data_IF_443178539325
#
_entry.id   IF_443178539325
#
_cell.length_a   1.000
_cell.length_b   1.000
_cell.length_c   1.000
_cell.angle_alpha   90.00
_cell.angle_beta   90.00
_cell.angle_gamma   90.00
#
_symmetry.space_group_name_H-M   'P 1'
#
loop_
_entity.id
_entity.type
_entity.pdbx_description
1 polymer ?
#
# COMPACT_ATOMS: atom_id res chain seq x y z
N UNK A 1 3.92 -5.67 13.79
CA UNK A 1 3.41 -4.73 12.13
C UNK A 1 4.58 -5.53 11.30
N UNK A 2 3.94 -5.66 10.39
CA UNK A 2 4.91 -6.03 9.32
C UNK A 2 5.35 -5.01 7.93
N UNK A 3 4.84 -4.18 8.20
CA UNK A 3 5.44 -2.89 7.14
C UNK A 3 6.38 -2.02 7.25
N UNK A 4 7.24 -1.11 6.38
CA UNK A 4 7.95 -0.23 6.36
C UNK A 4 8.07 0.99 7.23
N UNK A 5 6.96 1.45 7.91
CA UNK A 5 7.37 2.76 8.37
C UNK A 5 6.99 2.69 9.72
N UNK A 6 6.45 1.22 10.42
CA UNK A 6 5.97 1.06 11.69
C UNK A 6 6.28 -0.55 12.05
N UNK A 7 6.87 -1.52 11.13
CA UNK A 7 7.00 -2.97 11.65
C UNK A 7 8.33 -3.37 11.10
N UNK A 8 8.35 -4.57 11.48
CA UNK A 8 9.50 -5.49 11.34
C UNK A 8 10.03 -5.29 9.35
N UNK A 9 8.92 -5.02 8.57
CA UNK A 9 8.98 -4.96 7.16
C UNK A 9 10.15 -4.08 7.09
N UNK A 10 10.33 -2.99 7.40
CA UNK A 10 11.41 -1.39 7.27
C UNK A 10 12.47 -1.84 8.28
N UNK A 11 12.58 -2.70 8.97
CA UNK A 11 13.98 -2.68 10.02
C UNK A 11 14.71 -3.94 9.16
N UNK A 12 13.87 -4.98 8.77
CA UNK A 12 14.51 -5.79 7.80
C UNK A 12 15.19 -5.23 6.26
N UNK A 13 13.95 -4.67 5.86
CA UNK A 13 14.36 -4.37 4.72
C UNK A 13 15.27 -3.55 4.16
N UNK A 14 15.84 -2.27 5.27
CA UNK A 14 16.66 -1.42 5.60
C UNK A 14 18.12 -1.77 5.91
N UNK A 15 17.93 -2.50 7.07
CA UNK A 15 19.37 -3.62 7.22
C UNK A 15 19.57 -4.70 6.42
N UNK A 16 18.82 -4.84 5.29
CA UNK A 16 19.53 -6.00 4.03
C UNK A 16 19.58 -4.87 3.22
N UNK A 17 19.63 -3.37 2.72
CA UNK A 17 20.12 -2.40 1.87
C UNK A 17 21.41 -2.00 2.46
N UNK A 18 21.46 -1.85 3.42
CA UNK A 18 22.39 -1.19 4.64
C UNK A 18 23.65 -2.50 4.30
N UNK A 19 23.37 -3.41 4.83
CA UNK A 19 24.76 -4.25 4.57
C UNK A 19 24.85 -4.48 3.63
N UNK A 20 24.05 -4.65 2.61
CA UNK A 20 24.56 -4.51 0.91
C UNK A 20 25.76 -3.78 0.80
N UNK A 21 25.50 -2.34 0.76
CA UNK A 21 26.03 -0.94 0.48
C UNK A 21 27.41 -1.17 1.24
N UNK A 22 27.55 -1.81 2.25
CA UNK A 22 28.56 -1.79 3.34
C UNK A 22 29.51 -3.07 3.10
N UNK A 23 29.03 -3.92 1.60
CA UNK A 23 29.85 -4.87 1.76
C UNK A 23 29.43 -6.86 2.52
N UNK A 24 28.82 -6.14 3.33
CA UNK A 24 28.28 -7.75 4.29
C UNK A 24 27.50 -8.30 3.70
N UNK A 25 27.79 -9.09 2.89
CA UNK A 25 26.74 -9.86 2.22
C UNK A 25 25.70 -11.24 3.10
N UNK A 26 27.30 -11.14 4.38
CA UNK A 26 26.70 -12.77 5.21
C UNK A 26 25.40 -11.87 5.97
N UNK A 27 24.95 -10.46 6.52
CA UNK A 27 23.79 -9.48 7.23
C UNK A 27 23.11 -9.40 6.23
N UNK A 28 23.19 -9.09 5.11
CA UNK A 28 22.83 -8.58 3.49
C UNK A 28 21.77 -10.20 3.89
N UNK A 29 22.12 -11.07 3.61
CA UNK A 29 21.22 -12.39 3.86
C UNK A 29 20.62 -12.77 4.54
N UNK A 30 21.02 -12.46 6.22
CA UNK A 30 19.95 -12.56 7.31
C UNK A 30 18.96 -12.06 7.35
N UNK A 31 19.20 -10.93 7.16
CA UNK A 31 18.12 -9.45 6.37
C UNK A 31 17.40 -9.89 5.58
N UNK A 32 17.51 -10.47 4.67
CA UNK A 32 17.00 -10.75 3.75
C UNK A 32 15.89 -11.92 4.10
N UNK A 33 16.25 -12.93 4.95
CA UNK A 33 15.65 -14.30 5.39
C UNK A 33 14.80 -13.73 6.48
N UNK A 34 15.20 -12.82 7.63
CA UNK A 34 14.44 -12.28 8.45
C UNK A 34 12.68 -11.74 7.42
N UNK A 35 13.43 -11.05 6.44
CA UNK A 35 12.16 -10.32 6.00
C UNK A 35 11.04 -11.36 4.91
N UNK A 36 11.74 -12.42 4.33
CA UNK A 36 11.16 -13.25 3.73
C UNK A 36 10.21 -14.51 4.99
N UNK A 37 10.65 -14.81 6.52
CA UNK A 37 10.00 -14.94 7.35
C UNK A 37 8.32 -14.05 7.80
N UNK A 38 8.74 -12.50 7.65
CA UNK A 38 7.34 -11.75 7.80
C UNK A 38 6.55 -12.14 6.37
N UNK A 39 7.13 -12.45 5.66
CA UNK A 39 6.37 -12.29 4.06
C UNK A 39 5.38 -13.91 3.80
N UNK A 40 5.80 -14.59 5.23
CA UNK A 40 4.98 -15.81 5.50
C UNK A 40 3.81 -15.42 6.12
N UNK A 41 3.20 -14.28 6.68
CA UNK A 41 2.36 -13.94 7.56
C UNK A 41 1.34 -14.17 6.64
N UNK A 42 0.40 -15.17 7.05
CA UNK A 42 -1.14 -15.52 6.25
C UNK A 42 -1.73 -14.91 5.75
N UNK A 43 -1.91 -13.85 6.78
CA UNK A 43 -3.07 -12.66 6.50
C UNK A 43 -2.80 -11.62 5.35
N UNK A 44 -1.05 -11.65 4.78
CA UNK A 44 -1.01 -10.76 3.73
C UNK A 44 -1.15 -11.25 2.30
N UNK A 45 -1.66 -12.83 1.80
CA UNK A 45 -2.05 -13.09 0.72
C UNK A 45 -3.84 -13.28 0.72
N UNK A 46 -4.36 -12.82 2.19
CA UNK A 46 -5.74 -13.93 1.96
C UNK A 46 -6.52 -12.30 1.76
N UNK A 47 -7.36 -12.84 0.83
CA UNK A 47 -8.61 -11.51 0.26
C UNK A 47 -9.49 -11.80 1.23
N UNK A 48 -10.51 -10.65 0.63
CA UNK A 48 -11.68 -10.63 1.60
C UNK A 48 -12.81 -11.82 1.24
N UNK A 49 -13.02 -12.92 -0.04
CA UNK A 49 -13.34 -13.73 0.81
C UNK A 49 -13.25 -14.91 1.10
N UNK A 50 -11.88 -15.01 2.09
CA UNK A 50 -11.37 -15.83 2.60
C UNK A 50 -11.17 -15.43 4.24
N UNK A 51 -12.36 -14.31 4.22
CA UNK A 51 -11.67 -13.55 5.71
C UNK A 51 -10.54 -13.00 6.00
N UNK A 52 -10.38 -11.98 4.97
CA UNK A 52 -8.75 -11.56 4.90
C UNK A 52 -9.19 -10.06 5.52
N UNK A 53 -10.11 -9.39 6.23
CA UNK A 53 -10.60 -8.29 6.61
C UNK A 53 -9.70 -7.95 8.04
N UNK A 54 -8.53 -9.25 8.68
CA UNK A 54 -8.02 -9.08 9.77
C UNK A 54 -6.94 -7.61 9.97
N UNK A 55 -6.32 -7.57 8.04
CA UNK A 55 -5.03 -6.85 8.34
C UNK A 55 -5.83 -5.41 7.44
N UNK A 56 -4.96 -4.32 7.53
CA UNK A 56 -5.25 -3.12 7.02
C UNK A 56 -4.71 -3.14 5.38
N UNK A 57 -5.12 -2.47 4.39
CA UNK A 57 -4.91 -2.21 3.73
C UNK A 57 -3.69 -0.85 3.39
N UNK A 58 -3.30 -0.09 3.90
CA UNK A 58 -2.85 1.17 4.39
C UNK A 58 -1.60 0.61 4.67
N UNK A 59 -1.04 2.01 4.23
CA UNK A 59 0.80 1.75 4.06
C UNK A 59 1.69 2.07 5.59
N UNK A 60 1.00 2.57 6.45
CA UNK A 60 1.37 2.18 8.16
C UNK A 60 1.21 1.22 8.62
N UNK A 61 0.25 0.31 8.50
CA UNK A 61 -0.40 -0.69 9.06
C UNK A 61 -0.95 -1.78 8.51
N UNK A 62 -0.51 -1.47 6.92
CA UNK A 62 -1.29 -2.73 6.14
C UNK A 62 -0.31 -3.34 4.64
N UNK A 63 -1.18 -4.17 4.46
CA UNK A 63 -0.61 -4.80 2.88
C UNK A 63 0.13 -3.92 2.07
N UNK A 64 -0.23 -2.40 1.39
CA UNK A 64 0.29 -1.69 0.77
C UNK A 64 2.03 -1.27 1.34
N UNK A 65 1.89 -0.71 2.67
CA UNK A 65 3.31 -0.86 3.54
C UNK A 65 3.95 -2.11 3.40
N UNK A 66 3.60 -3.15 3.47
CA UNK A 66 4.63 -4.41 3.22
C UNK A 66 4.84 -4.19 2.00
N UNK A 67 3.98 -4.11 0.98
CA UNK A 67 4.55 -4.73 -0.55
C UNK A 67 5.48 -3.36 -0.71
N UNK A 68 5.22 -1.93 -0.25
CA UNK A 68 6.43 -0.58 -0.48
C UNK A 68 8.04 -1.31 0.64
N UNK A 69 7.64 -1.77 1.00
CA UNK A 69 9.12 -2.90 1.64
C UNK A 69 9.77 -3.36 1.13
N UNK A 70 9.13 -4.42 0.40
CA UNK A 70 10.00 -5.32 -0.60
C UNK A 70 10.01 -4.29 -1.92
N UNK A 71 9.20 -3.03 -2.31
CA UNK A 71 9.79 -2.81 -3.74
C UNK A 71 10.81 -1.86 -2.94
N UNK A 72 11.07 -1.48 -2.00
CA UNK A 72 12.48 -0.75 -2.00
C UNK A 72 13.16 -1.79 -1.60
N UNK A 73 13.57 -3.08 -1.33
CA UNK A 73 13.99 -4.15 -1.37
C UNK A 73 14.95 -4.35 -2.61
N UNK A 74 13.49 -4.57 -3.76
CA UNK A 74 13.88 -4.80 -5.20
C UNK A 74 14.80 -3.58 -5.67
N UNK A 75 14.52 -2.10 -5.27
CA UNK A 75 14.95 -0.91 -5.83
C UNK A 75 16.52 -0.95 -6.13
N UNK A 76 16.67 -1.44 -4.45
CA UNK A 76 17.85 -1.24 -3.76
C UNK A 76 18.97 -2.66 -4.38
N UNK A 77 18.68 -3.89 -4.49
CA UNK A 77 19.22 -4.96 -4.24
C UNK A 77 18.80 -5.80 -5.56
N UNK A 78 17.95 -5.08 -6.68
CA UNK A 78 18.01 -5.86 -7.86
C UNK A 78 16.84 -5.93 -8.31
N UNK A 79 15.73 -5.79 -9.08
CA UNK A 79 14.37 -6.31 -9.60
C UNK A 79 14.01 -7.38 -8.86
N UNK A 80 14.76 -8.52 -9.10
CA UNK A 80 14.61 -10.11 -8.89
C UNK A 80 14.95 -10.35 -7.29
N UNK A 81 15.14 -9.39 -6.53
CA UNK A 81 15.35 -9.53 -5.03
C UNK A 81 13.81 -10.52 -4.57
N UNK A 82 12.98 -9.68 -4.74
CA UNK A 82 12.37 -10.47 -4.06
C UNK A 82 10.71 -10.50 -5.51
N UNK A 83 10.56 -12.04 -5.62
CA UNK A 83 10.21 -12.32 -6.77
C UNK A 83 8.37 -11.60 -7.11
N UNK A 84 8.42 -11.63 -8.36
CA UNK A 84 6.44 -11.62 -8.54
C UNK A 84 5.79 -12.87 -8.17
N UNK A 85 6.05 -13.31 -8.37
CA UNK A 85 5.33 -14.62 -7.61
C UNK A 85 5.08 -15.26 -5.50
N UNK A 86 6.34 -13.71 -5.06
CA UNK A 86 6.08 -14.15 -3.92
C UNK A 86 4.65 -12.47 -3.61
N UNK A 87 4.95 -11.50 -4.47
CA UNK A 87 4.53 -10.05 -3.95
C UNK A 87 3.00 -10.48 -4.47
N UNK A 88 2.48 -10.84 -5.95
CA UNK A 88 1.17 -10.69 -6.98
C UNK A 88 0.14 -11.23 -5.69
N UNK A 89 0.15 -11.92 -4.99
CA UNK A 89 -1.39 -12.56 -4.60
C UNK A 89 -1.12 -11.57 -3.21
N UNK A 90 -0.52 -10.54 -2.86
CA UNK A 90 -0.88 -10.13 -1.93
C UNK A 90 -0.86 -8.46 -2.50
N UNK A 91 -0.70 -8.29 -4.08
CA UNK A 91 -1.36 -6.77 -4.72
C UNK A 91 -3.16 -7.72 -5.12
N UNK A 92 -3.01 -8.45 -5.59
CA UNK A 92 -4.46 -9.65 -5.78
C UNK A 92 -5.44 -9.23 -4.91
N UNK A 93 -4.84 -9.63 -3.44
CA UNK A 93 -5.27 -9.49 -2.18
C UNK A 93 -6.23 -8.02 -1.89
N UNK A 94 -5.12 -6.98 -2.29
CA UNK A 94 -5.43 -5.40 -2.17
C UNK A 94 -6.25 -4.84 -3.25
N UNK A 95 -6.81 -5.49 -4.09
CA UNK A 95 -7.19 -4.91 -5.72
C UNK A 95 -8.25 -6.18 -4.95
N UNK A 96 -8.67 -6.98 -4.74
CA UNK A 96 -9.88 -8.11 -4.44
C UNK A 96 -10.55 -6.72 -3.14
N UNK A 97 -9.66 -6.67 -1.84
CA UNK A 97 -9.99 -6.10 -0.71
C UNK A 97 -10.70 -4.44 -1.28
N UNK A 98 -10.38 -3.59 -2.33
CA UNK A 98 -10.73 -2.46 -2.85
C UNK A 98 -12.47 -2.96 -3.25
N UNK A 99 -11.94 -4.14 -4.26
CA UNK A 99 -13.61 -4.20 -4.93
C UNK A 99 -14.28 -4.46 -4.28
N UNK A 100 -14.34 -4.99 -2.89
CA UNK A 100 -15.22 -5.13 -1.63
C UNK A 100 -15.61 -4.40 -1.15
N UNK A 101 -15.04 -3.23 -0.89
CA UNK A 101 -14.85 -2.38 -0.12
C UNK A 101 -15.57 -1.27 -0.77
N UNK A 102 -15.82 -0.99 -1.91
CA UNK A 102 -16.32 -0.38 -2.68
C UNK A 102 -17.64 -0.99 -3.18
N UNK A 103 -18.66 -1.30 -2.92
CA UNK A 103 -20.13 -2.13 -2.87
C UNK A 103 -20.90 -1.46 -2.59
N UNK A 104 -20.60 -0.47 -1.13
CA UNK A 104 -21.76 0.61 -1.01
C UNK A 104 -21.36 2.06 -1.60
N UNK A 105 -20.28 2.36 -2.52
CA UNK A 105 -19.52 3.56 -2.88
C UNK A 105 -19.52 2.97 -4.36
N UNK A 106 -20.03 2.98 -5.44
CA UNK A 106 -20.14 2.25 -7.02
C UNK A 106 -18.98 3.30 -8.01
N UNK A 107 -19.25 4.54 -7.22
CA UNK A 107 -18.85 5.65 -8.36
C UNK A 107 -16.71 5.74 -7.94
N UNK A 108 -16.71 4.67 -6.98
CA UNK A 108 -15.09 4.34 -6.66
C UNK A 108 -14.72 3.13 -6.81
N UNK A 109 -14.11 2.53 -7.98
CA UNK A 109 -14.03 1.42 -8.21
C UNK A 109 -12.93 0.34 -6.97
N UNK A 110 -12.11 1.07 -6.12
CA UNK A 110 -11.28 0.68 -5.33
C UNK A 110 -11.53 1.61 -4.01
N UNK A 111 -12.05 1.25 -2.66
CA UNK A 111 -12.42 1.91 -1.68
C UNK A 111 -11.73 0.77 -0.56
N UNK A 112 -11.27 1.40 0.35
CA UNK A 112 -10.75 0.78 1.86
C UNK A 112 -10.74 1.76 2.73
N UNK A 113 -10.96 1.17 3.93
CA UNK A 113 -11.61 1.60 4.90
C UNK A 113 -10.39 1.53 6.55
N UNK A 114 -9.97 2.33 7.44
CA UNK A 114 -8.89 2.09 8.12
C UNK A 114 -9.72 2.54 9.14
N UNK A 115 -9.99 2.18 10.33
CA UNK A 115 -11.24 1.74 11.65
C UNK A 115 -12.25 2.41 11.03
N UNK A 116 -12.68 2.05 10.05
CA UNK A 116 -14.47 2.31 9.47
C UNK A 116 -14.19 3.31 9.14
N UNK A 117 -13.10 4.07 8.63
CA UNK A 117 -12.98 5.31 8.15
C UNK A 117 -12.18 5.53 6.44
N UNK A 118 -13.42 5.54 5.24
CA UNK A 118 -12.78 6.25 3.89
C UNK A 118 -11.38 7.27 3.64
N UNK A 119 -10.36 6.85 4.34
CA UNK A 119 -9.03 8.10 3.92
C UNK A 119 -8.83 8.25 2.40
N UNK A 120 -8.28 9.20 2.51
CA UNK A 120 -8.32 9.38 1.15
C UNK A 120 -6.46 9.72 1.19
N UNK A 121 -5.59 10.24 2.26
CA UNK A 121 -4.45 10.55 2.16
C UNK A 121 -3.45 9.36 2.10
N UNK A 122 -1.93 10.06 2.25
CA UNK A 122 -1.15 8.98 1.85
C UNK A 122 -0.75 7.58 3.08
N UNK A 123 -1.35 8.15 4.22
CA UNK A 123 -0.50 7.39 5.09
C UNK A 123 -1.70 6.29 5.41
N UNK A 124 -2.89 6.51 5.60
CA UNK A 124 -3.96 5.27 5.82
C UNK A 124 -5.14 5.56 4.69
N UNK A 125 -4.96 5.83 3.77
CA UNK A 125 -5.85 6.05 2.61
C UNK A 125 -5.94 6.07 0.77
N UNK A 126 -6.34 6.32 0.55
CA UNK A 126 -6.27 5.99 -1.36
C UNK A 126 -4.96 6.07 -2.33
N UNK A 127 -4.31 7.19 -1.67
CA UNK A 127 -3.31 7.88 -2.27
C UNK A 127 -2.16 6.91 -2.22
N UNK A 128 -2.26 6.42 -0.56
CA UNK A 128 -0.57 5.61 -0.44
C UNK A 128 -0.80 4.13 -1.33
N UNK A 129 -2.17 3.48 -1.32
CA UNK A 129 -2.37 2.29 -1.39
C UNK A 129 -1.83 2.26 -2.96
N UNK A 130 -2.70 3.28 -3.56
CA UNK A 130 -2.83 3.76 -5.46
C UNK A 130 -0.82 3.56 -5.38
N UNK A 131 -0.80 4.47 -5.05
CA UNK A 131 0.90 5.07 -5.27
C UNK A 131 1.95 3.46 -4.74
N UNK A 132 1.31 2.26 -4.17
CA UNK A 132 2.36 1.25 -4.24
C UNK A 132 1.73 0.62 -5.44
N UNK A 133 0.61 0.53 -5.72
CA UNK A 133 0.03 -0.32 -6.66
C UNK A 133 0.40 -0.04 -7.97
N UNK A 134 0.69 1.38 -8.38
CA UNK A 134 1.41 1.45 -9.35
C UNK A 134 2.66 1.11 -9.98
N UNK A 135 3.19 0.25 -9.16
CA UNK A 135 4.64 -0.04 -8.63
C UNK A 135 4.66 -1.31 -9.14
N UNK A 136 3.26 -2.10 -9.43
CA UNK A 136 3.41 -4.00 -9.97
C UNK A 136 2.59 -3.95 -11.27
N UNK A 137 2.80 -5.10 -12.11
CA UNK A 137 2.31 -5.27 -13.29
C UNK A 137 0.82 -5.96 -13.13
N UNK A 138 0.06 -4.91 -13.24
CA UNK A 138 -1.44 -4.93 -13.16
C UNK A 138 -1.88 -5.33 -14.30
N UNK A 139 -3.25 -6.03 -14.54
CA UNK A 139 -3.99 -6.63 -15.79
C UNK A 139 -4.62 -5.37 -16.11
N UNK A 140 -5.31 -5.05 -17.71
CA UNK A 140 -5.92 -3.95 -17.94
C UNK A 140 -6.87 -3.67 -17.24
N UNK A 141 -7.98 -4.87 -16.53
CA UNK A 141 -9.39 -4.21 -15.63
C UNK A 141 -8.57 -3.97 -14.94
N UNK A 142 -7.47 -4.52 -13.47
CA UNK A 142 -6.72 -3.79 -12.57
C UNK A 142 -6.34 -2.38 -12.74
N UNK A 143 -6.01 -2.00 -13.71
CA UNK A 143 -5.34 -0.62 -14.39
C UNK A 143 -6.69 0.05 -14.11
N UNK A 144 -7.67 0.15 -15.15
CA UNK A 144 -9.08 0.92 -15.51
C UNK A 144 -9.29 0.86 -13.71
N UNK A 145 -9.62 -0.01 -13.05
CA UNK A 145 -9.70 0.10 -11.79
C UNK A 145 -8.86 1.13 -10.87
N UNK A 146 -7.56 0.94 -10.93
CA UNK A 146 -6.99 2.24 -10.04
C UNK A 146 -6.37 3.68 -11.13
N UNK A 147 -7.00 3.61 -12.66
CA UNK A 147 -6.85 4.70 -12.74
C UNK A 147 -8.93 5.64 -12.22
N UNK A 148 -9.65 4.91 -12.46
CA UNK A 148 -11.04 5.06 -12.24
C UNK A 148 -11.05 5.66 -10.01
N UNK A 149 -10.21 5.15 -9.76
CA UNK A 149 -10.33 5.07 -8.57
C UNK A 149 -9.20 7.03 -8.19
N UNK A 150 -8.90 7.24 -8.97
CA UNK A 150 -7.83 8.47 -9.18
C UNK A 150 -8.48 9.34 -9.95
N UNK A 151 -9.70 9.20 -11.14
CA UNK A 151 -10.67 10.10 -11.56
C UNK A 151 -11.69 10.40 -10.11
N UNK A 152 -11.88 9.78 -9.91
CA UNK A 152 -12.82 9.47 -7.95
C UNK A 152 -12.21 10.49 -7.39
N UNK A 153 -11.45 10.42 -6.83
CA UNK A 153 -10.14 11.50 -6.23
C UNK A 153 -10.64 12.70 -6.83
N UNK A 154 -9.51 12.72 -8.06
CA UNK A 154 -9.31 13.94 -8.61
C UNK A 154 -11.23 14.75 -8.28
N UNK A 155 -12.09 14.43 -9.19
CA UNK A 155 -13.12 14.94 -9.07
C UNK A 155 -13.93 14.86 -7.85
N UNK A 156 -13.73 14.75 -6.29
CA UNK A 156 -14.13 14.79 -4.99
C UNK A 156 -13.15 16.10 -4.71
N UNK A 157 -12.25 16.52 -5.13
CA UNK A 157 -11.11 17.43 -4.30
C UNK A 157 -11.61 18.96 -4.21
N UNK A 158 -11.66 19.42 -3.31
CA UNK A 158 -12.15 21.01 -2.50
C UNK A 158 -12.06 21.83 -3.92
N UNK A 159 -12.95 22.35 -4.41
CA UNK A 159 -13.36 23.30 -5.71
C UNK A 159 -12.42 24.51 -5.60
N UNK A 160 -12.29 25.23 -4.35
CA UNK A 160 -11.96 26.15 -4.64
C UNK A 160 -10.13 26.43 -4.24
N UNK A 161 -9.81 25.13 -3.32
CA UNK A 161 -8.24 24.93 -3.25
C UNK A 161 -7.70 24.51 -3.91
N UNK A 162 -8.10 23.52 -4.50
CA UNK A 162 -7.68 22.07 -5.18
C UNK A 162 -7.14 21.26 -4.29
N UNK A 163 -7.18 21.42 -3.11
CA UNK A 163 -7.20 20.12 -1.40
C UNK A 163 -8.01 19.47 -1.95
N UNK A 164 -7.39 17.65 -1.46
CA UNK A 164 -8.30 16.77 -0.95
C UNK A 164 -8.81 16.71 0.80
N UNK A 165 -9.99 16.21 0.63
CA UNK A 165 -10.65 15.56 1.83
C UNK A 165 -9.59 14.72 3.05
N UNK A 166 -9.63 14.75 3.97
CA UNK A 166 -8.82 13.52 4.77
C UNK A 166 -9.46 12.21 4.43
N UNK A 167 -11.18 12.65 4.18
CA UNK A 167 -11.64 10.97 4.27
C UNK A 167 -12.42 11.38 3.06
N UNK A 168 -13.50 10.44 2.87
CA UNK A 168 -14.73 10.50 1.41
C UNK A 168 -15.81 11.56 2.79
N UNK A 169 -16.13 12.06 2.04
CA UNK A 169 -16.98 13.19 2.68
C UNK A 169 -17.14 14.49 3.48
N UNK A 170 -15.84 14.11 3.82
CA UNK A 170 -15.20 15.02 4.67
C UNK A 170 -15.24 16.76 4.29
N UNK A 171 -16.20 17.59 4.87
CA UNK A 171 -16.01 19.05 4.31
C UNK A 171 -15.08 20.03 4.79
N UNK A 172 -14.28 19.58 5.65
CA UNK A 172 -13.19 20.57 6.26
C UNK A 172 -12.07 20.72 5.32
N UNK A 173 -11.73 21.46 4.86
CA UNK A 173 -10.53 21.78 3.79
C UNK A 173 -9.40 22.25 4.80
N UNK A 174 -8.98 21.89 6.16
CA UNK A 174 -7.77 22.29 6.40
C UNK A 174 -6.38 21.68 7.12
N UNK A 175 -6.43 20.54 6.27
CA UNK A 175 -5.16 19.28 5.77
C UNK A 175 -4.37 19.74 4.77
N UNK A 176 -2.99 20.15 4.99
CA UNK A 176 -1.82 19.65 3.70
C UNK A 176 -1.03 19.24 4.58
N UNK A 177 -0.91 18.29 4.81
CA UNK A 177 -0.13 17.24 5.01
C UNK A 177 -0.13 15.86 4.30
N UNK A 178 1.26 15.16 4.49
CA UNK A 178 1.67 13.80 3.61
C UNK A 178 0.43 12.83 3.66
N UNK A 179 0.20 12.73 5.13
CA UNK A 179 -1.13 11.74 5.52
C UNK A 179 -2.25 12.52 5.30
N UNK A 180 -2.44 13.76 4.78
CA UNK A 180 -4.02 14.49 4.79
C UNK A 180 -4.13 15.02 3.89
N UNK A 181 -4.98 15.27 2.54
CA UNK A 181 -4.59 16.34 1.86
C UNK A 181 -3.51 16.77 0.74
N UNK A 182 -3.42 17.38 -0.16
CA UNK A 182 -2.37 17.75 -0.86
C UNK A 182 -1.17 17.92 -0.20
N UNK A 183 -0.12 18.34 -0.53
CA UNK A 183 0.90 18.06 0.20
C UNK A 183 1.90 20.01 -0.31
N UNK A 184 2.16 20.58 0.28
CA UNK A 184 2.78 21.80 -0.28
C UNK A 184 4.47 21.81 -0.88
#
# INVERSE_FOLDING_TARGET
>A
HVTFLCGRGGLYALGAVAANYSGDHRKRDLFLGLFLEVAQERALPVGPEEGGFGMSYDLLYGRAGFLWAALFINKHLGQETLPNDLLMPIVEAVLAGGRTGASDNTACPLMYRWHGTRYLGAAHGLAGILQVLLHFPLSEEDNEDVKGTLRYMMSNRFPRSGNYPSSDGNPRDKLVQWSHGATS
#
